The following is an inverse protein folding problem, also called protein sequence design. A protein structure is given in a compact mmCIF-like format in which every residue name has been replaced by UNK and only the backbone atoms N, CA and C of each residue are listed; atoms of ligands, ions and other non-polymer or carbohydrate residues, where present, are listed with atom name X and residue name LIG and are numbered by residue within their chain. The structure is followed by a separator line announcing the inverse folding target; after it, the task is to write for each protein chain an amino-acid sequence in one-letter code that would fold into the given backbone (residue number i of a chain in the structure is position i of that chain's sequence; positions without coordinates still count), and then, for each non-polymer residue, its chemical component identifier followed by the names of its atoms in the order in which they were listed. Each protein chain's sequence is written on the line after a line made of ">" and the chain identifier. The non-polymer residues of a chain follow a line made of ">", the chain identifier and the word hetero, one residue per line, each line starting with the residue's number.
data_IF_698977044398
#
_entry.id   IF_698977044398
#
_cell.length_a   1.000
_cell.length_b   1.000
_cell.length_c   1.000
_cell.angle_alpha   90.00
_cell.angle_beta   90.00
_cell.angle_gamma   90.00
#
_symmetry.space_group_name_H-M   'P 1'
#
loop_
_entity.id
_entity.type
_entity.pdbx_description
1 polymer ?
#
# COMPACT_ATOMS: atom_id res chain seq x y z
N UNK A 1 -11.66 -48.30 -2.06
CA UNK A 1 -11.43 -48.41 -2.93
C UNK A 1 -12.26 -48.04 -4.07
N UNK A 2 -12.09 -46.91 -4.84
CA UNK A 2 -12.64 -46.23 -6.04
C UNK A 2 -12.50 -47.31 -7.27
N UNK A 3 -13.22 -47.32 -7.99
CA UNK A 3 -13.28 -48.31 -9.24
C UNK A 3 -12.35 -48.15 -9.76
N UNK A 4 -11.60 -48.89 -10.94
CA UNK A 4 -10.81 -48.43 -12.05
C UNK A 4 -11.61 -47.44 -13.06
N UNK A 5 -13.10 -47.89 -13.81
CA UNK A 5 -13.40 -47.14 -14.25
C UNK A 5 -13.80 -46.25 -13.63
N UNK A 6 -14.55 -45.56 -12.06
CA UNK A 6 -14.73 -44.36 -11.99
C UNK A 6 -13.11 -43.40 -11.93
N UNK A 7 -12.23 -43.60 -11.20
CA UNK A 7 -10.66 -43.35 -11.38
C UNK A 7 -10.41 -42.79 -13.01
N UNK A 8 -10.68 -43.56 -14.41
CA UNK A 8 -10.59 -43.56 -15.84
C UNK A 8 -11.67 -42.38 -15.80
N UNK A 9 -12.80 -42.36 -15.41
CA UNK A 9 -14.24 -41.58 -15.92
C UNK A 9 -13.74 -40.48 -15.41
N UNK A 10 -12.90 -39.71 -14.08
CA UNK A 10 -12.84 -39.08 -13.38
C UNK A 10 -11.72 -37.80 -13.75
N UNK A 11 -10.20 -38.94 -14.20
CA UNK A 11 -9.54 -38.15 -15.06
C UNK A 11 -9.83 -37.50 -16.60
N UNK A 12 -10.73 -38.38 -17.39
CA UNK A 12 -11.36 -38.10 -18.63
C UNK A 12 -11.86 -37.21 -18.47
N UNK A 13 -13.13 -36.91 -17.66
CA UNK A 13 -13.71 -35.79 -18.10
C UNK A 13 -12.86 -34.53 -17.35
N UNK A 14 -12.06 -34.02 -16.42
CA UNK A 14 -11.20 -33.50 -16.25
C UNK A 14 -10.26 -33.41 -17.78
N UNK A 15 -9.87 -33.78 -18.95
CA UNK A 15 -9.66 -33.33 -20.04
C UNK A 15 -8.25 -34.01 -20.09
N UNK A 16 -7.55 -34.51 -18.72
CA UNK A 16 -5.48 -34.82 -19.22
C UNK A 16 -5.75 -36.16 -19.96
N UNK A 17 -4.54 -35.66 -21.09
CA UNK A 17 -4.39 -36.80 -22.05
C UNK A 17 -4.02 -37.81 -21.74
N UNK A 18 -4.41 -38.99 -23.17
CA UNK A 18 -4.32 -40.21 -22.59
C UNK A 18 -3.15 -41.29 -22.01
N UNK A 19 -2.04 -40.23 -22.17
CA UNK A 19 -0.23 -40.23 -21.51
C UNK A 19 -0.41 -40.02 -20.06
N UNK A 20 -1.28 -38.78 -19.29
CA UNK A 20 -1.53 -38.30 -18.14
C UNK A 20 -2.58 -39.37 -17.22
N UNK A 21 -3.46 -39.49 -17.91
CA UNK A 21 -4.66 -40.24 -17.41
C UNK A 21 -3.71 -41.85 -16.88
N UNK A 22 -2.92 -42.37 -17.91
CA UNK A 22 -2.13 -43.40 -17.60
C UNK A 22 -1.37 -43.31 -16.42
N UNK A 23 -0.65 -42.30 -16.62
CA UNK A 23 0.60 -41.94 -15.52
C UNK A 23 -0.07 -41.75 -13.68
N UNK A 24 -1.44 -40.83 -14.02
CA UNK A 24 -2.47 -40.39 -12.68
C UNK A 24 -2.78 -41.88 -12.45
N UNK A 25 -3.55 -43.58 -12.81
CA UNK A 25 -3.76 -44.06 -12.15
C UNK A 25 -2.66 -44.87 -12.32
N UNK A 26 -1.53 -44.97 -12.34
CA UNK A 26 -0.29 -45.91 -11.42
C UNK A 26 -0.14 -45.15 -9.75
N UNK A 27 -0.79 -43.81 -9.17
CA UNK A 27 -1.18 -43.46 -8.04
C UNK A 27 -2.51 -44.28 -7.71
N UNK A 28 -3.34 -44.87 -8.08
CA UNK A 28 -3.95 -45.48 -7.83
C UNK A 28 -3.61 -47.35 -7.95
N UNK A 29 -2.97 -47.52 -8.25
CA UNK A 29 -2.47 -48.85 -8.00
C UNK A 29 -2.56 -49.43 -9.29
N UNK A 30 -3.52 -48.99 -10.71
CA UNK A 30 -3.74 -49.21 -11.42
C UNK A 30 -3.06 -49.17 -12.97
N UNK A 31 -2.33 -50.00 -13.27
CA UNK A 31 -1.51 -50.37 -14.12
C UNK A 31 -1.61 -50.34 -15.99
N UNK A 32 -2.16 -49.95 -16.85
CA UNK A 32 -2.40 -49.72 -17.72
C UNK A 32 -1.64 -49.15 -18.56
N UNK A 33 -2.44 -49.67 -20.24
CA UNK A 33 -1.31 -48.93 -21.05
C UNK A 33 -1.93 -48.05 -22.02
N UNK A 34 -1.99 -47.27 -22.73
CA UNK A 34 -2.73 -46.47 -23.17
C UNK A 34 -3.21 -46.82 -24.23
N UNK A 35 -3.05 -47.82 -25.05
CA UNK A 35 -4.16 -49.06 -26.04
C UNK A 35 -5.78 -49.62 -24.99
N UNK A 36 -4.84 -49.85 -23.73
CA UNK A 36 -5.88 -50.14 -22.75
C UNK A 36 -6.66 -49.69 -22.75
N UNK A 37 -6.61 -48.27 -21.96
CA UNK A 37 -7.11 -47.10 -21.88
C UNK A 37 -8.24 -46.44 -22.76
N UNK A 38 -7.44 -46.68 -23.78
CA UNK A 38 -8.94 -46.37 -25.10
C UNK A 38 -9.95 -47.62 -25.74
N UNK A 39 -9.05 -48.71 -25.35
CA UNK A 39 -10.21 -49.68 -25.11
C UNK A 39 -11.27 -49.79 -24.72
N UNK A 40 -11.19 -49.54 -23.13
CA UNK A 40 -11.99 -49.19 -21.61
C UNK A 40 -12.63 -47.77 -21.87
N UNK A 41 -12.49 -46.41 -22.42
CA UNK A 41 -12.96 -45.51 -22.93
C UNK A 41 -14.10 -45.64 -24.02
N UNK A 42 -13.88 -46.16 -24.96
CA UNK A 42 -14.78 -47.22 -25.87
C UNK A 42 -16.10 -47.68 -25.71
N UNK A 43 -15.47 -48.86 -24.54
CA UNK A 43 -16.48 -49.83 -23.95
C UNK A 43 -17.39 -48.89 -23.17
N UNK A 44 -16.85 -47.68 -22.12
CA UNK A 44 -17.60 -46.62 -21.42
C UNK A 44 -18.16 -45.27 -22.81
N UNK A 45 -18.36 -45.80 -24.11
CA UNK A 45 -19.02 -44.61 -24.46
C UNK A 45 -18.24 -43.26 -24.67
N UNK A 46 -16.91 -43.12 -24.21
CA UNK A 46 -16.45 -41.71 -23.66
C UNK A 46 -15.20 -41.79 -25.04
N UNK A 47 -16.23 -40.26 -25.54
CA UNK A 47 -15.10 -40.07 -26.75
C UNK A 47 -14.84 -38.43 -26.82
N UNK A 48 -13.82 -38.02 -26.95
CA UNK A 48 -13.30 -36.78 -27.33
C UNK A 48 -13.68 -36.02 -28.21
N UNK A 49 -14.14 -36.52 -29.78
CA UNK A 49 -14.64 -35.74 -30.42
C UNK A 49 -16.04 -36.17 -30.89
N UNK A 50 -16.84 -34.99 -31.22
CA UNK A 50 -18.15 -35.62 -31.79
C UNK A 50 -18.59 -35.62 -30.51
N UNK A 51 -18.59 -34.44 -29.63
CA UNK A 51 -19.68 -34.85 -28.53
C UNK A 51 -20.35 -33.48 -28.89
N UNK A 52 -21.89 -33.96 -28.39
CA UNK A 52 -22.90 -32.95 -28.70
C UNK A 52 -22.77 -31.68 -27.71
N UNK A 53 -23.07 -30.67 -27.67
CA UNK A 53 -23.21 -29.55 -26.46
C UNK A 53 -23.89 -29.66 -25.61
N UNK A 54 -23.30 -29.07 -24.48
CA UNK A 54 -24.15 -29.04 -23.14
C UNK A 54 -25.22 -28.15 -23.68
N UNK A 55 -26.46 -27.96 -23.74
CA UNK A 55 -27.95 -27.41 -23.75
C UNK A 55 -27.46 -25.50 -22.95
N UNK A 56 -27.69 -24.89 -24.44
CA UNK A 56 -27.41 -23.69 -24.16
C UNK A 56 -27.62 -22.70 -23.32
N UNK A 57 -29.03 -23.18 -22.52
CA UNK A 57 -29.68 -22.52 -21.24
C UNK A 57 -28.86 -22.93 -19.80
N UNK A 58 -28.37 -24.23 -19.95
CA UNK A 58 -27.51 -24.69 -18.89
C UNK A 58 -26.82 -23.76 -18.84
N UNK A 59 -25.48 -23.51 -19.97
CA UNK A 59 -24.59 -22.87 -19.70
C UNK A 59 -24.12 -21.34 -19.55
N UNK A 60 -25.60 -20.78 -20.01
CA UNK A 60 -26.17 -19.34 -19.81
C UNK A 60 -26.04 -19.34 -18.01
N UNK A 61 -27.26 -20.25 -17.53
CA UNK A 61 -27.08 -19.92 -16.48
C UNK A 61 -26.06 -20.51 -15.49
N UNK A 62 -24.85 -21.55 -15.79
CA UNK A 62 -23.84 -21.83 -15.26
C UNK A 62 -22.69 -20.44 -15.15
N UNK A 63 -22.67 -19.78 -16.16
CA UNK A 63 -21.96 -18.48 -16.44
C UNK A 63 -22.68 -17.48 -15.04
N UNK A 64 -23.83 -17.30 -15.41
CA UNK A 64 -24.94 -15.92 -14.64
C UNK A 64 -24.01 -16.26 -12.93
N UNK A 65 -24.30 -17.57 -12.57
CA UNK A 65 -24.20 -18.00 -11.29
C UNK A 65 -22.41 -17.84 -11.14
N UNK A 66 -21.87 -18.03 -11.52
CA UNK A 66 -20.30 -17.51 -11.50
C UNK A 66 -19.89 -16.08 -11.98
N UNK A 67 -20.77 -15.58 -12.79
CA UNK A 67 -20.41 -14.40 -12.41
C UNK A 67 -20.95 -13.06 -11.29
N UNK A 68 -22.06 -14.17 -10.44
CA UNK A 68 -22.42 -13.11 -9.10
C UNK A 68 -22.12 -13.85 -7.89
N UNK A 69 -20.68 -14.69 -8.27
CA UNK A 69 -19.79 -14.59 -7.45
C UNK A 69 -18.32 -14.58 -7.58
N UNK A 70 -17.17 -15.72 -7.17
CA UNK A 70 -15.73 -15.32 -7.87
C UNK A 70 -15.36 -15.49 -8.81
N UNK A 71 -16.82 -16.07 -9.97
CA UNK A 71 -15.93 -16.21 -11.17
C UNK A 71 -16.51 -14.52 -11.82
N UNK A 72 -16.84 -13.81 -11.23
CA UNK A 72 -16.47 -12.72 -11.83
C UNK A 72 -15.25 -12.11 -12.46
N UNK A 73 -14.22 -12.76 -11.70
CA UNK A 73 -12.74 -12.56 -12.00
C UNK A 73 -11.95 -13.33 -13.05
N UNK A 74 -12.72 -14.28 -13.66
CA UNK A 74 -12.15 -14.80 -14.67
C UNK A 74 -12.03 -14.45 -15.74
N UNK A 75 -11.05 -14.94 -16.57
CA UNK A 75 -11.10 -14.49 -17.96
C UNK A 75 -11.88 -15.40 -18.70
N UNK A 76 -12.16 -15.94 -19.72
CA UNK A 76 -13.13 -16.37 -20.86
C UNK A 76 -12.53 -17.69 -20.70
N UNK A 77 -11.21 -17.70 -20.70
CA UNK A 77 -10.35 -19.39 -20.80
C UNK A 77 -10.24 -19.75 -19.53
N UNK A 78 -10.42 -19.17 -18.22
CA UNK A 78 -11.12 -20.05 -17.13
C UNK A 78 -12.00 -20.39 -16.93
N UNK A 79 -12.87 -19.18 -17.28
CA UNK A 79 -14.47 -19.95 -16.93
C UNK A 79 -14.80 -21.09 -17.45
N UNK A 80 -13.87 -21.15 -18.91
CA UNK A 80 -14.08 -22.49 -19.63
C UNK A 80 -13.89 -23.81 -19.41
N UNK A 81 -12.67 -23.35 -18.59
CA UNK A 81 -12.12 -24.88 -17.88
C UNK A 81 -12.94 -24.62 -16.57
N UNK A 82 -13.39 -23.90 -15.97
CA UNK A 82 -14.21 -24.19 -15.20
C UNK A 82 -15.60 -24.62 -15.05
N UNK A 83 -16.60 -24.44 -16.24
CA UNK A 83 -17.57 -24.90 -16.14
C UNK A 83 -17.36 -26.11 -17.27
N UNK A 84 -16.32 -26.78 -17.84
CA UNK A 84 -16.11 -28.29 -17.63
C UNK A 84 -15.87 -29.02 -16.07
N UNK A 85 -15.01 -28.29 -15.68
CA UNK A 85 -14.33 -28.90 -14.49
C UNK A 85 -15.80 -29.30 -13.35
N UNK A 86 -16.40 -28.37 -13.01
CA UNK A 86 -17.32 -28.32 -12.24
C UNK A 86 -18.46 -28.32 -12.14
N UNK A 87 -19.22 -27.83 -13.33
CA UNK A 87 -20.31 -27.88 -14.00
C UNK A 87 -20.86 -29.02 -15.17
N UNK A 88 -19.65 -29.70 -15.47
CA UNK A 88 -19.65 -30.85 -16.37
C UNK A 88 -20.01 -30.34 -17.61
N UNK A 89 -19.98 -28.94 -18.10
CA UNK A 89 -20.53 -28.61 -19.30
C UNK A 89 -19.89 -28.67 -20.25
N UNK A 90 -20.36 -29.03 -21.54
CA UNK A 90 -19.57 -28.97 -22.82
C UNK A 90 -19.55 -28.19 -23.73
N UNK A 91 -19.22 -26.65 -23.67
CA UNK A 91 -18.80 -25.87 -24.73
C UNK A 91 -17.94 -25.29 -25.28
N UNK A 92 -18.28 -24.92 -26.28
CA UNK A 92 -17.20 -23.65 -27.46
C UNK A 92 -16.50 -22.38 -27.05
N UNK A 93 -15.28 -22.33 -27.10
CA UNK A 93 -14.71 -21.01 -26.08
C UNK A 93 -15.47 -20.27 -26.49
N UNK A 94 -15.22 -19.71 -27.70
CA UNK A 94 -16.14 -18.85 -28.72
C UNK A 94 -17.43 -18.62 -28.06
N UNK A 95 -18.19 -19.80 -28.21
CA UNK A 95 -19.84 -19.42 -27.20
C UNK A 95 -19.57 -19.16 -26.09
N UNK A 96 -19.29 -19.11 -25.20
CA UNK A 96 -18.71 -18.77 -23.75
C UNK A 96 -18.45 -16.80 -23.97
N UNK A 97 -17.12 -16.54 -25.01
CA UNK A 97 -17.06 -15.38 -25.01
C UNK A 97 -18.22 -14.45 -25.94
N UNK A 98 -18.76 -15.08 -26.48
CA UNK A 98 -20.34 -14.31 -27.16
C UNK A 98 -21.45 -14.76 -26.26
N UNK A 99 -21.73 -15.49 -25.36
CA UNK A 99 -22.59 -15.33 -23.81
C UNK A 99 -21.91 -13.78 -22.92
N UNK A 100 -20.76 -13.92 -22.77
CA UNK A 100 -19.65 -12.61 -21.99
C UNK A 100 -20.28 -11.78 -22.48
N UNK A 101 -20.17 -11.45 -24.16
CA UNK A 101 -20.47 -10.08 -24.81
C UNK A 101 -21.86 -9.69 -24.34
N UNK A 102 -23.09 -10.65 -23.97
CA UNK A 102 -24.29 -10.12 -24.26
C UNK A 102 -24.55 -9.83 -22.43
N UNK A 103 -24.21 -10.69 -21.66
CA UNK A 103 -24.32 -10.90 -20.25
C UNK A 103 -23.09 -10.24 -19.57
N UNK A 104 -22.08 -9.96 -19.36
CA UNK A 104 -21.12 -8.87 -19.04
C UNK A 104 -20.07 -8.15 -20.10
N UNK A 105 -20.99 -7.26 -20.31
CA UNK A 105 -19.63 -6.35 -21.52
C UNK A 105 -18.79 -5.78 -21.17
N UNK A 106 -19.39 -4.83 -19.95
CA UNK A 106 -18.61 -4.00 -18.83
C UNK A 106 -17.47 -4.71 -18.55
N UNK A 107 -17.52 -6.23 -18.07
CA UNK A 107 -16.56 -6.91 -17.69
C UNK A 107 -16.04 -7.35 -18.28
N UNK A 108 -16.15 -8.13 -19.38
CA UNK A 108 -15.46 -8.43 -20.69
C UNK A 108 -14.80 -7.53 -21.23
N UNK A 109 -14.75 -6.04 -21.59
CA UNK A 109 -14.39 -4.81 -21.66
C UNK A 109 -13.06 -4.66 -20.89
N UNK A 110 -13.37 -4.25 -19.46
CA UNK A 110 -12.38 -4.35 -18.45
C UNK A 110 -11.66 -5.28 -18.30
N UNK A 111 -11.56 -6.49 -18.79
CA UNK A 111 -10.78 -7.82 -18.73
C UNK A 111 -9.92 -7.46 -19.79
N UNK A 112 -10.15 -7.15 -20.84
CA UNK A 112 -9.45 -6.88 -21.85
C UNK A 112 -8.82 -5.88 -21.68
N UNK A 113 -8.54 -4.92 -21.29
CA UNK A 113 -7.77 -3.60 -21.06
C UNK A 113 -6.39 -3.95 -19.96
N UNK A 114 -6.52 -5.72 -19.64
CA UNK A 114 -5.36 -6.00 -18.94
C UNK A 114 -4.86 -4.84 -17.46
N UNK A 115 -6.07 -4.20 -17.03
CA UNK A 115 -6.24 -3.16 -16.29
C UNK A 115 -6.01 -3.89 -14.59
N UNK A 116 -5.45 -3.44 -14.07
CA UNK A 116 -5.93 -4.11 -12.19
C UNK A 116 -7.34 -3.44 -11.42
N UNK A 117 -8.13 -4.05 -11.20
CA UNK A 117 -9.42 -3.53 -10.33
C UNK A 117 -9.15 -2.88 -9.35
N UNK A 118 -8.55 -1.68 -9.03
CA UNK A 118 -8.10 -1.25 -7.74
C UNK A 118 -9.96 -0.67 -6.73
N UNK A 119 -9.94 -1.12 -5.83
CA UNK A 119 -10.85 -1.12 -5.12
C UNK A 119 -10.89 1.23 -4.88
N UNK A 120 -11.98 1.12 -5.00
CA UNK A 120 -12.21 2.49 -4.98
C UNK A 120 -12.28 2.98 -3.03
N UNK A 121 -11.10 4.11 -2.82
CA UNK A 121 -10.90 4.42 -1.67
C UNK A 121 -11.87 5.88 -1.99
N UNK A 122 -12.62 5.81 -0.71
CA UNK A 122 -13.36 7.29 -0.25
C UNK A 122 -13.19 7.18 1.00
N UNK A 123 -13.18 8.64 1.26
CA UNK A 123 -13.01 9.55 2.28
C UNK A 123 -13.73 10.62 2.63
N UNK A 124 -14.88 10.71 3.57
CA UNK A 124 -15.79 11.83 3.59
C UNK A 124 -15.58 13.47 3.49
N UNK A 125 -14.42 13.80 3.81
CA UNK A 125 -13.43 14.89 4.03
C UNK A 125 -11.79 15.21 4.91
N UNK A 126 -11.04 15.74 4.53
CA UNK A 126 -10.33 16.63 5.17
C UNK A 126 -10.22 16.18 6.96
N UNK A 127 -9.20 15.21 7.28
CA UNK A 127 -9.08 15.15 8.74
C UNK A 127 -9.76 13.86 9.21
N UNK A 128 -10.54 13.65 8.62
CA UNK A 128 -11.46 11.89 8.71
C UNK A 128 -10.41 10.76 9.10
N UNK A 129 -9.21 10.96 8.02
CA UNK A 129 -8.32 9.83 7.88
C UNK A 129 -6.96 10.29 8.09
N UNK A 130 -6.17 10.20 8.83
CA UNK A 130 -4.41 10.34 8.87
C UNK A 130 -3.81 9.27 8.60
N UNK A 131 -2.73 8.87 7.52
CA UNK A 131 -2.56 7.65 7.53
C UNK A 131 -1.07 8.06 7.83
N UNK A 132 -0.27 7.17 8.91
CA UNK A 132 1.15 7.31 9.02
C UNK A 132 2.14 5.84 8.63
N UNK A 133 3.11 6.42 8.23
CA UNK A 133 4.29 5.02 7.96
C UNK A 133 5.74 5.81 7.55
N UNK A 134 5.81 4.90 7.84
CA UNK A 134 8.11 4.50 8.31
C UNK A 134 8.04 4.23 6.60
N UNK A 135 9.26 5.29 5.85
CA UNK A 135 10.08 4.79 4.65
C UNK A 135 11.17 4.42 4.92
N UNK A 136 11.86 2.98 4.65
CA UNK A 136 12.94 2.60 5.25
C UNK A 136 14.11 2.63 4.06
N UNK A 137 13.65 2.73 2.67
CA UNK A 137 14.89 2.83 1.89
C UNK A 137 16.39 3.03 1.71
N UNK A 138 16.27 4.21 2.76
CA UNK A 138 17.26 5.04 3.66
C UNK A 138 18.26 4.51 5.04
N UNK A 139 17.39 3.78 5.49
CA UNK A 139 17.95 3.00 6.55
C UNK A 139 19.56 2.20 6.72
N UNK A 140 20.37 1.64 5.58
CA UNK A 140 21.08 1.32 5.80
C UNK A 140 22.18 2.08 5.59
N UNK A 141 21.77 3.53 5.36
CA UNK A 141 22.27 4.80 5.73
C UNK A 141 22.41 5.56 6.65
N UNK A 142 21.77 4.81 7.64
CA UNK A 142 21.34 5.63 8.76
C UNK A 142 20.03 6.65 9.55
N UNK A 143 19.56 6.75 7.76
CA UNK A 143 17.92 7.77 7.64
C UNK A 143 17.06 7.14 7.86
N UNK A 144 16.31 7.10 8.75
CA UNK A 144 14.83 6.59 8.42
C UNK A 144 13.56 7.75 8.49
N UNK A 145 12.96 8.00 7.55
CA UNK A 145 12.19 8.81 7.03
C UNK A 145 10.75 8.41 7.50
N UNK A 146 9.66 9.20 8.21
CA UNK A 146 8.66 9.39 8.94
C UNK A 146 8.25 10.10 8.10
N UNK A 147 6.78 9.82 7.38
CA UNK A 147 5.62 10.46 7.32
C UNK A 147 3.94 10.48 7.97
N UNK A 148 3.19 11.33 7.71
CA UNK A 148 1.72 11.31 7.83
C UNK A 148 1.15 12.55 6.71
N UNK A 149 0.14 11.81 6.00
CA UNK A 149 -0.67 12.41 4.99
C UNK A 149 -2.07 12.24 5.50
N UNK A 150 -2.97 13.00 4.94
CA UNK A 150 -4.11 13.35 5.11
C UNK A 150 -5.36 12.28 4.10
N UNK A 151 -5.86 11.30 4.59
CA UNK A 151 -6.59 10.70 3.44
C UNK A 151 -7.51 11.17 2.47
N UNK A 152 -8.18 11.90 2.50
CA UNK A 152 -8.60 12.81 1.64
C UNK A 152 -7.93 13.89 0.65
N UNK A 153 -7.57 15.00 1.08
CA UNK A 153 -7.04 16.10 0.83
C UNK A 153 -5.58 15.62 -0.09
N UNK A 154 -4.68 14.45 0.46
CA UNK A 154 -3.31 13.88 0.56
C UNK A 154 -2.66 15.08 0.50
N UNK A 155 -2.69 15.65 1.85
CA UNK A 155 -1.58 16.57 2.53
C UNK A 155 -0.64 15.81 3.21
N UNK A 156 0.25 16.22 2.70
CA UNK A 156 1.79 15.94 3.80
C UNK A 156 1.79 16.65 4.82
N UNK A 157 1.46 16.00 5.90
CA UNK A 157 0.77 16.21 7.32
C UNK A 157 2.66 17.31 7.83
N UNK A 158 3.34 15.95 8.24
CA UNK A 158 5.15 15.81 7.88
C UNK A 158 5.03 14.70 7.38
N UNK A 159 6.96 15.01 7.21
CA UNK A 159 7.60 14.64 6.19
C UNK A 159 8.80 14.83 6.75
N UNK A 160 9.60 13.46 7.85
CA UNK A 160 10.58 14.07 8.74
C UNK A 160 11.78 13.19 8.37
N UNK A 161 13.12 13.52 8.85
CA UNK A 161 14.26 12.02 9.04
C UNK A 161 14.50 11.79 10.49
N UNK A 162 14.59 10.87 10.57
CA UNK A 162 15.53 10.74 12.14
C UNK A 162 16.67 9.71 11.65
N UNK A 163 17.69 9.22 12.95
CA UNK A 163 18.35 7.97 13.12
C UNK A 163 17.61 7.04 12.85
N UNK A 164 16.26 6.71 13.52
CA UNK A 164 16.01 5.46 13.76
C UNK A 164 14.47 5.86 14.21
N UNK A 165 13.26 4.74 13.35
CA UNK A 165 12.19 5.08 13.48
C UNK A 165 11.27 3.94 14.45
N UNK A 166 12.41 2.71 14.77
CA UNK A 166 11.96 1.86 15.57
C UNK A 166 11.68 2.47 17.13
N UNK A 167 12.10 3.36 17.17
CA UNK A 167 11.78 4.42 18.85
C UNK A 167 9.95 4.88 18.61
N UNK A 168 9.30 4.30 19.57
CA UNK A 168 7.76 4.82 19.17
C UNK A 168 7.66 6.26 19.61
N UNK A 169 8.58 6.64 20.69
CA UNK A 169 8.88 7.78 21.01
C UNK A 169 9.03 9.35 19.97
N UNK A 170 9.92 8.81 19.38
CA UNK A 170 9.82 9.87 18.32
C UNK A 170 8.87 10.11 16.97
N UNK A 171 7.99 9.32 17.14
CA UNK A 171 6.98 8.99 16.12
C UNK A 171 5.81 9.76 16.46
N UNK A 172 5.65 9.77 17.85
CA UNK A 172 4.88 10.32 18.69
C UNK A 172 5.11 11.97 18.70
N UNK A 173 6.28 11.96 18.95
CA UNK A 173 6.37 13.90 18.35
C UNK A 173 6.31 14.15 17.77
N UNK A 174 6.42 13.14 16.33
CA UNK A 174 5.73 13.98 14.96
C UNK A 174 4.52 13.93 14.95
N UNK A 175 3.54 13.29 15.60
CA UNK A 175 2.16 13.30 15.55
C UNK A 175 1.32 14.59 16.53
N UNK A 176 2.61 14.65 17.35
CA UNK A 176 1.48 15.69 18.61
C UNK A 176 2.48 17.08 17.85
N UNK A 177 2.90 17.36 17.91
CA UNK A 177 3.94 18.35 17.01
C UNK A 177 2.94 18.64 15.81
N UNK A 178 2.42 17.76 15.01
CA UNK A 178 1.30 17.76 14.22
C UNK A 178 0.19 18.53 14.78
N UNK A 179 -0.37 17.62 15.72
CA UNK A 179 -1.41 18.35 16.06
C UNK A 179 -1.63 19.44 16.72
N UNK A 180 -0.21 19.83 17.72
CA UNK A 180 -0.28 20.96 18.60
C UNK A 180 -0.29 22.13 17.32
N UNK A 181 0.30 21.68 16.15
CA UNK A 181 0.54 23.18 14.93
C UNK A 181 -0.85 22.77 14.14
N UNK A 182 -1.47 22.33 13.93
CA UNK A 182 -2.59 22.54 13.94
C UNK A 182 -3.84 22.93 14.27
N UNK A 183 -3.46 22.65 15.80
CA UNK A 183 -4.79 22.84 16.52
C UNK A 183 -5.79 22.05 16.43
N UNK A 184 -6.19 20.72 16.23
CA UNK A 184 -6.84 19.72 16.06
C UNK A 184 -6.13 18.25 15.97
N UNK A 185 -7.12 17.41 16.33
CA UNK A 185 -6.91 16.17 16.14
C UNK A 185 -7.84 15.46 15.07
N UNK A 186 -7.43 14.29 14.43
CA UNK A 186 -8.05 14.21 13.52
C UNK A 186 -9.20 12.75 14.04
N UNK A 187 -10.33 12.60 13.25
CA UNK A 187 -11.10 11.28 13.62
C UNK A 187 -10.94 9.84 13.98
N UNK A 188 -9.83 9.53 12.78
CA UNK A 188 -9.06 8.37 12.63
C UNK A 188 -7.91 8.69 12.54
N UNK A 189 -7.08 7.47 12.96
CA UNK A 189 -5.49 7.78 12.21
C UNK A 189 -5.37 5.84 11.97
N UNK A 190 -4.37 5.67 11.25
CA UNK A 190 -4.50 4.33 10.78
C UNK A 190 -3.05 3.59 10.42
N UNK A 191 -2.72 3.12 11.03
CA UNK A 191 -0.97 2.68 10.59
C UNK A 191 -0.78 1.40 10.84
N UNK A 192 0.21 0.55 9.90
CA UNK A 192 0.39 -0.42 9.56
C UNK A 192 0.49 -1.48 11.06
N UNK A 193 0.33 -2.88 11.17
CA UNK A 193 0.60 -3.48 12.32
C UNK A 193 1.94 -3.76 12.34
N UNK A 194 2.58 -2.62 13.19
CA UNK A 194 3.64 -2.67 13.78
C UNK A 194 3.79 -1.96 15.20
N UNK A 195 5.14 -2.17 16.13
CA UNK A 195 5.47 -1.81 17.20
C UNK A 195 5.86 -0.43 17.56
N UNK A 196 6.09 0.46 16.00
CA UNK A 196 6.67 1.43 15.96
C UNK A 196 5.78 2.62 16.44
N UNK A 197 4.10 2.71 15.78
CA UNK A 197 3.03 3.36 16.53
C UNK A 197 2.45 2.78 17.65
N UNK A 198 2.64 2.32 18.52
CA UNK A 198 2.05 1.74 19.39
C UNK A 198 1.16 2.64 20.40
N UNK A 199 2.84 4.18 20.83
CA UNK A 199 2.47 5.04 21.30
C UNK A 199 0.94 5.94 20.67
N UNK A 200 1.27 6.25 19.38
CA UNK A 200 0.60 7.15 18.37
C UNK A 200 -1.19 6.66 18.68
N UNK A 201 -0.78 5.36 18.70
CA UNK A 201 -2.67 4.74 19.12
C UNK A 201 -2.99 4.62 20.14
N UNK A 202 -2.13 4.67 21.47
CA UNK A 202 -2.81 5.17 22.67
C UNK A 202 -2.61 6.77 23.41
N UNK A 203 -1.97 7.77 22.29
CA UNK A 203 -2.36 9.08 22.26
C UNK A 203 -3.71 9.45 21.48
N UNK A 204 -3.99 8.99 20.33
CA UNK A 204 -4.97 9.03 19.80
C UNK A 204 -6.08 8.59 20.67
N UNK A 205 -6.21 7.32 21.00
CA UNK A 205 -7.36 6.78 22.29
C UNK A 205 -7.94 7.40 23.00
N UNK A 206 -6.54 8.25 24.14
CA UNK A 206 -6.64 8.89 25.13
C UNK A 206 -7.28 10.51 24.83
N UNK A 207 -6.78 10.89 23.93
CA UNK A 207 -7.08 12.39 23.43
C UNK A 207 -8.42 12.43 22.75
N UNK A 208 -8.81 11.43 22.07
CA UNK A 208 -10.30 11.12 21.72
C UNK A 208 -11.10 10.62 22.64
N UNK A 209 -11.24 10.20 24.18
CA UNK A 209 -11.61 9.63 25.11
C UNK A 209 -12.97 10.23 25.07
N UNK A 210 -12.93 11.90 25.51
CA UNK A 210 -14.25 12.16 25.88
C UNK A 210 -15.06 12.51 24.55
N UNK A 211 -14.54 12.51 23.43
CA UNK A 211 -15.56 13.02 22.32
C UNK A 211 -16.63 12.00 22.28
N UNK A 212 -17.97 12.18 22.07
CA UNK A 212 -19.17 11.38 21.60
C UNK A 212 -19.21 10.86 20.91
N UNK A 213 -19.06 10.92 19.36
CA UNK A 213 -19.17 10.07 18.45
C UNK A 213 -18.53 8.73 18.60
N UNK A 214 -19.15 7.96 17.29
CA UNK A 214 -19.02 6.44 17.21
C UNK A 214 -17.51 6.16 16.95
N UNK A 215 -16.86 6.91 16.77
CA UNK A 215 -15.00 6.66 16.22
C UNK A 215 -14.18 7.22 17.56
N UNK A 216 -15.03 7.60 18.99
CA UNK A 216 -13.90 8.01 19.86
C UNK A 216 -13.23 7.47 20.45
N UNK A 217 -12.36 7.77 21.38
CA UNK A 217 -11.53 6.48 22.22
C UNK A 217 -11.23 5.30 21.34
N UNK A 218 -10.99 4.01 22.20
CA UNK A 218 -10.41 3.04 21.60
C UNK A 218 -10.69 2.86 19.73
N UNK A 219 -11.88 3.75 18.89
CA UNK A 219 -12.13 3.04 17.91
C UNK A 219 -11.32 3.94 16.77
N UNK A 220 -10.57 5.02 17.40
CA UNK A 220 -10.45 6.47 17.13
C UNK A 220 -9.15 5.79 16.31
N UNK A 221 -8.56 4.77 16.27
CA UNK A 221 -7.34 4.50 15.50
C UNK A 221 -8.00 2.93 14.93
N UNK A 222 -6.84 2.75 14.20
CA UNK A 222 -7.12 1.47 12.87
C UNK A 222 -5.52 1.01 12.25
N UNK A 223 -5.75 -0.30 13.17
CA UNK A 223 -4.53 -0.77 12.75
C UNK A 223 -4.77 -2.01 11.25
N UNK A 224 -3.95 -1.34 10.83
CA UNK A 224 -4.59 -2.82 9.06
C UNK A 224 -2.78 -3.08 8.88
N UNK A 225 -3.39 -3.73 7.33
CA UNK A 225 -2.32 -4.44 6.79
C UNK A 225 -1.42 -3.10 5.72
N UNK A 226 -0.41 -3.21 5.62
CA UNK A 226 0.45 -2.09 4.88
C UNK A 226 -0.74 -2.40 3.37
N UNK A 227 -0.83 -3.18 2.90
CA UNK A 227 -1.54 -3.02 1.44
C UNK A 227 -3.13 -2.08 1.76
N UNK A 228 -3.41 -1.78 2.91
CA UNK A 228 -4.66 -0.71 3.17
C UNK A 228 -4.29 0.81 3.39
N UNK A 229 -2.88 0.58 3.79
CA UNK A 229 -2.09 1.79 4.27
C UNK A 229 -2.43 2.59 3.03
N UNK A 230 -3.03 3.12 2.09
CA UNK A 230 -2.76 2.83 0.68
C UNK A 230 -2.24 4.59 0.38
N UNK A 231 -2.19 5.79 1.15
CA UNK A 231 -2.34 6.87 0.70
C UNK A 231 -0.69 7.13 0.62
N UNK A 232 0.13 6.77 1.99
CA UNK A 232 0.98 7.16 1.98
C UNK A 232 2.14 6.06 1.60
N UNK A 233 1.70 4.78 1.11
CA UNK A 233 2.50 3.81 0.57
C UNK A 233 2.32 3.97 -0.98
N UNK A 234 1.22 5.06 -2.01
CA UNK A 234 1.30 5.31 -2.60
C UNK A 234 2.16 6.73 -3.29
N UNK A 235 2.36 7.81 -1.76
CA UNK A 235 2.82 8.43 -1.76
C UNK A 235 4.43 8.30 -1.62
N UNK A 236 4.93 6.73 -1.11
CA UNK A 236 6.46 7.04 -1.56
C UNK A 236 6.97 6.74 -2.69
N UNK A 237 5.82 6.72 -3.67
CA UNK A 237 6.34 6.48 -4.96
C UNK A 237 6.95 7.45 -5.22
N UNK A 238 6.17 8.83 -5.12
CA UNK A 238 6.13 9.71 -5.73
C UNK A 238 7.62 10.38 -5.22
N UNK A 239 7.68 10.56 -4.01
CA UNK A 239 8.17 11.03 -3.26
C UNK A 239 9.82 10.89 -3.32
N UNK A 240 9.91 9.38 -3.54
CA UNK A 240 11.03 9.19 -4.54
C UNK A 240 11.52 9.38 -5.59
N UNK A 241 10.39 9.74 -6.54
CA UNK A 241 10.50 10.46 -8.00
C UNK A 241 10.80 11.52 -7.92
N UNK A 242 10.61 12.42 -7.23
CA UNK A 242 10.64 13.76 -6.52
C UNK A 242 11.92 14.34 -5.74
N UNK A 243 12.60 13.49 -5.93
CA UNK A 243 13.77 14.18 -5.02
C UNK A 243 14.67 12.83 -4.13
N UNK A 244 14.06 11.73 -3.68
CA UNK A 244 14.65 11.08 -2.73
C UNK A 244 15.50 9.69 -3.59
N UNK A 245 14.95 9.72 -4.44
CA UNK A 245 16.05 9.19 -5.47
C UNK A 245 17.53 9.44 -5.73
N UNK A 246 17.54 10.61 -5.75
CA UNK A 246 19.01 10.96 -6.13
C UNK A 246 19.65 10.49 -4.65
N UNK A 247 19.78 11.10 -3.55
CA UNK A 247 20.32 10.37 -2.27
C UNK A 247 20.55 8.69 -2.10
N UNK A 248 19.39 7.87 -2.34
CA UNK A 248 19.43 6.34 -2.87
C UNK A 248 20.88 5.82 -3.00
N UNK A 249 20.68 6.65 -4.66
CA UNK A 249 21.71 6.56 -5.52
C UNK A 249 23.25 7.10 -4.97
N UNK A 250 23.30 8.54 -4.76
CA UNK A 250 24.57 9.11 -3.98
C UNK A 250 25.34 8.43 -2.74
N UNK A 251 24.42 7.78 -1.79
CA UNK A 251 24.92 7.31 -0.63
C UNK A 251 25.29 5.24 -1.28
N UNK A 252 24.65 4.92 -2.18
CA UNK A 252 25.07 3.69 -3.15
C UNK A 252 26.30 4.17 -3.38
N UNK A 253 26.52 4.84 -4.50
CA UNK A 253 27.44 5.19 -5.06
C UNK A 253 29.07 5.70 -3.85
N UNK A 254 29.04 5.91 -3.31
CA UNK A 254 29.54 6.11 -2.02
C UNK A 254 30.51 5.23 -1.21
N UNK A 255 29.50 4.20 -1.07
CA UNK A 255 29.41 2.84 -0.81
C UNK A 255 30.26 1.99 -1.70
N UNK A 256 29.98 2.16 -2.85
CA UNK A 256 30.25 1.13 -4.11
C UNK A 256 31.59 1.52 -4.92
N UNK A 257 31.89 2.42 -4.09
CA UNK A 257 33.17 3.15 -4.56
C UNK A 257 34.50 3.22 -2.96
N UNK A 258 33.44 2.33 -2.05
CA UNK A 258 34.34 2.57 -0.99
C UNK A 258 35.24 3.33 -0.52
N UNK A 259 34.16 4.43 -0.26
CA UNK A 259 33.83 5.61 0.41
C UNK A 259 33.17 6.09 1.77
N UNK A 260 32.19 5.24 1.77
CA UNK A 260 31.29 4.99 2.83
C UNK A 260 31.14 3.30 3.37
N UNK A 261 31.32 3.12 4.33
CA UNK A 261 31.66 1.68 5.20
C UNK A 261 30.23 1.54 5.67
N UNK A 262 28.96 1.21 5.29
CA UNK A 262 27.60 1.23 5.97
C UNK A 262 27.39 0.35 7.18
N UNK A 263 28.88 -0.54 7.40
CA UNK A 263 28.42 -1.20 8.69
C UNK A 263 29.36 -0.66 9.61
N UNK A 264 30.37 0.64 9.67
CA UNK A 264 31.24 1.37 10.48
C UNK A 264 29.79 2.63 10.96
N UNK A 265 29.47 2.40 12.20
CA UNK A 265 28.84 3.32 12.88
C UNK A 265 29.30 5.12 12.88
N UNK A 266 30.41 4.91 13.22
CA UNK A 266 31.58 6.30 13.00
C UNK A 266 31.67 6.94 11.60
N UNK A 267 31.29 6.16 10.73
CA UNK A 267 31.20 6.40 9.33
C UNK A 267 29.68 6.96 8.99
N UNK A 268 28.81 5.94 9.40
CA UNK A 268 27.01 6.49 9.34
C UNK A 268 27.10 7.70 9.82
N UNK A 269 27.28 7.37 11.53
CA UNK A 269 27.26 9.27 12.19
C UNK A 269 27.86 10.14 11.49
N UNK A 270 28.85 9.84 10.95
CA UNK A 270 29.63 11.41 9.44
C UNK A 270 28.54 11.71 8.52
N UNK A 271 28.11 10.76 8.34
CA UNK A 271 27.30 10.43 7.37
C UNK A 271 26.00 11.48 7.53
N UNK A 272 25.06 11.39 8.53
CA UNK A 272 24.44 11.57 9.32
C UNK A 272 24.57 13.13 9.67
N UNK A 273 25.87 13.65 10.28
CA UNK A 273 25.95 15.03 10.39
C UNK A 273 26.36 15.47 9.12
N UNK A 274 26.82 15.38 8.28
CA UNK A 274 27.52 16.05 6.82
C UNK A 274 25.91 16.24 6.14
N UNK A 275 25.22 14.53 5.65
CA UNK A 275 23.93 15.21 4.98
C UNK A 275 22.56 14.82 5.46
N UNK A 276 22.44 14.37 6.53
CA UNK A 276 20.87 14.26 7.53
C UNK A 276 20.58 15.67 7.43
N UNK A 277 21.21 17.30 7.58
CA UNK A 277 20.28 19.00 7.51
C UNK A 277 19.62 18.67 6.40
N UNK A 278 20.62 18.62 5.28
CA UNK A 278 20.42 18.74 3.44
C UNK A 278 19.23 17.51 3.31
N UNK A 279 18.99 16.65 3.78
CA UNK A 279 18.16 15.27 3.14
C UNK A 279 16.86 16.06 3.85
N UNK A 280 17.30 16.61 5.37
CA UNK A 280 16.26 17.26 5.66
C UNK A 280 15.40 18.44 5.23
N UNK A 281 16.02 19.67 4.43
CA UNK A 281 15.54 20.29 3.61
C UNK A 281 15.22 20.12 2.16
N UNK A 282 15.71 18.88 1.83
CA UNK A 282 15.04 18.76 0.32
C UNK A 282 13.48 18.10 1.26
N UNK A 283 13.65 17.49 2.22
CA UNK A 283 12.07 16.51 2.03
C UNK A 283 11.06 17.71 2.42
N UNK A 284 11.74 18.68 3.33
CA UNK A 284 10.95 19.93 3.32
C UNK A 284 10.81 19.97 2.03
N UNK A 285 11.20 20.59 1.29
CA UNK A 285 10.84 21.31 0.11
C UNK A 285 9.89 20.24 -0.52
N UNK A 286 10.03 19.04 -0.68
CA UNK A 286 9.22 18.14 -1.34
C UNK A 286 7.99 18.16 -0.75
N UNK A 287 8.00 18.02 0.37
CA UNK A 287 6.66 18.43 1.04
C UNK A 287 5.83 19.71 0.77
N UNK A 288 6.31 21.01 0.41
CA UNK A 288 6.10 22.36 0.33
C UNK A 288 5.05 22.57 -0.87
N UNK A 289 6.21 21.83 -2.01
CA UNK A 289 6.09 21.68 -3.78
C UNK A 289 4.87 20.33 -3.84
N UNK A 290 4.53 19.37 -3.14
CA UNK A 290 3.76 18.47 -3.52
C UNK A 290 2.53 19.07 -2.30
N UNK A 291 2.56 19.94 -1.33
CA UNK A 291 1.71 20.42 -0.75
C UNK A 291 1.15 21.48 -1.79
N UNK A 292 1.41 21.82 -2.87
CA UNK A 292 1.13 23.12 -3.64
C UNK A 292 0.49 22.62 -5.07
N UNK A 293 1.03 21.19 -5.66
CA UNK A 293 0.96 20.77 -6.19
C UNK A 293 -0.57 21.09 -6.98
N UNK A 294 -1.23 20.91 -8.26
CA UNK A 294 -2.61 20.72 -8.55
C UNK A 294 -2.35 19.07 -8.80
N UNK A 295 -3.36 18.03 -8.19
CA UNK A 295 -3.90 16.60 -8.57
C UNK A 295 -4.97 16.64 -9.43
N UNK A 296 -4.41 15.90 -11.04
CA UNK A 296 -5.56 16.07 -11.98
C UNK A 296 -6.43 15.43 -11.82
N UNK A 297 -7.55 15.41 -12.38
CA UNK A 297 -8.73 14.83 -12.55
C UNK A 297 -8.23 13.22 -13.11
N UNK A 298 -9.12 12.19 -12.47
CA UNK A 298 -8.67 10.91 -13.12
C UNK A 298 -9.92 10.24 -13.41
N UNK A 299 -10.13 9.88 -14.88
CA UNK A 299 -11.66 9.42 -15.02
C UNK A 299 -11.91 8.60 -14.26
N UNK A 300 -11.19 7.50 -13.80
CA UNK A 300 -11.55 5.92 -13.30
C UNK A 300 -11.39 6.00 -11.54
N UNK A 301 -10.86 7.21 -10.78
CA UNK A 301 -11.04 6.87 -9.50
C UNK A 301 -11.72 8.40 -8.91
N UNK A 302 -12.45 8.08 -7.73
CA UNK A 302 -13.17 8.70 -6.98
C UNK A 302 -12.15 9.94 -5.99
N UNK A 303 -11.27 10.22 -6.58
CA UNK A 303 -10.08 10.88 -5.88
C UNK A 303 -10.31 12.33 -6.08
N UNK A 304 -10.94 13.15 -5.08
CA UNK A 304 -11.04 14.61 -5.41
C UNK A 304 -10.08 14.94 -5.89
N UNK A 305 -9.93 16.19 -7.31
CA UNK A 305 -9.45 17.27 -7.87
C UNK A 305 -8.96 18.25 -6.94
N UNK A 306 -7.62 18.36 -6.70
CA UNK A 306 -7.62 19.63 -6.49
C UNK A 306 -5.88 20.27 -6.10
N UNK A 307 -5.58 21.03 -5.09
CA UNK A 307 -4.37 21.43 -4.74
C UNK A 307 -4.77 20.80 -3.48
N UNK A 308 -3.55 19.95 -2.72
CA UNK A 308 -3.63 19.32 -1.79
C UNK A 308 -3.60 20.49 0.16
N UNK A 309 -3.25 21.28 -0.21
CA UNK A 309 -3.70 22.54 0.41
C UNK A 309 -5.28 23.17 0.79
N UNK A 310 -5.46 23.21 -0.68
CA UNK A 310 -6.64 23.84 -0.68
C UNK A 310 -7.93 22.56 -0.52
N UNK A 311 -7.94 21.43 -0.66
CA UNK A 311 -8.72 20.57 -0.29
C UNK A 311 -8.27 20.12 1.51
N UNK A 312 -7.56 20.88 1.68
CA UNK A 312 -7.31 20.43 3.35
C UNK A 312 -7.91 21.57 4.40
N UNK A 313 -7.52 22.98 3.78
CA UNK A 313 -7.68 23.91 4.23
C UNK A 313 -9.38 24.52 4.41
N UNK A 314 -9.89 24.45 2.79
CA UNK A 314 -10.78 24.88 1.92
C UNK A 314 -11.91 23.87 1.46
N UNK A 315 -12.35 22.49 2.56
CA UNK A 315 -13.06 21.56 1.75
C UNK A 315 -14.18 21.80 1.36
N UNK A 316 -14.91 22.98 2.02
CA UNK A 316 -16.12 24.04 1.18
C UNK A 316 -16.16 23.90 -0.12
N UNK A 317 -15.34 24.26 -0.85
CA UNK A 317 -14.70 24.48 -2.45
C UNK A 317 -15.16 23.03 -2.96
N UNK A 318 -14.64 22.21 -2.34
CA UNK A 318 -15.05 21.11 -3.18
C UNK A 318 -15.73 20.13 -2.89
N UNK A 319 -17.13 20.32 -1.98
CA UNK A 319 -18.17 20.19 -1.80
C UNK A 319 -17.72 18.50 -0.52
N UNK A 320 -17.03 19.13 0.55
CA UNK A 320 -16.58 18.15 1.25
C UNK A 320 -17.01 19.08 2.76
N UNK A 321 -16.58 18.36 3.84
CA UNK A 321 -16.94 19.06 5.02
C UNK A 321 -15.53 18.74 5.82
N UNK A 322 -14.60 19.58 6.75
CA UNK A 322 -13.34 19.37 7.73
C UNK A 322 -14.20 18.17 9.10
N UNK A 323 -13.41 17.27 9.02
CA UNK A 323 -13.43 15.98 10.55
C UNK A 323 -12.68 16.42 11.28
N UNK A 324 -12.26 17.38 11.42
CA UNK A 324 -11.34 18.10 12.75
C UNK A 324 -11.92 17.67 13.64
N UNK A 325 -11.34 17.37 14.92
CA UNK A 325 -11.85 17.42 16.17
C UNK A 325 -11.16 17.84 17.35
N UNK A 326 -11.66 18.96 18.62
CA UNK A 326 -11.38 19.42 19.00
C UNK A 326 -10.04 19.37 20.22
N UNK A 327 -9.27 19.67 20.10
CA UNK A 327 -7.99 19.54 20.59
C UNK A 327 -7.61 20.41 21.77
N UNK A 328 -7.01 19.79 22.93
CA UNK A 328 -7.00 20.98 24.52
C UNK A 328 -5.50 20.78 24.28
N UNK A 329 -4.78 22.11 24.30
CA UNK A 329 -3.18 22.59 23.72
C UNK A 329 -2.29 21.93 24.98
N UNK A 330 -3.42 22.18 26.56
CA UNK A 330 -2.83 21.54 27.41
C UNK A 330 -2.45 20.18 27.79
N UNK A 331 -3.15 19.26 27.48
CA UNK A 331 -3.19 17.97 27.29
C UNK A 331 -2.04 17.95 26.34
N UNK A 332 -1.76 18.44 25.53
CA UNK A 332 -1.58 17.62 24.13
C UNK A 332 0.71 18.18 24.57
N UNK A 333 0.58 19.68 25.30
CA UNK A 333 1.50 19.39 26.21
C UNK A 333 2.31 18.92 26.94
N UNK A 334 1.01 18.04 28.04
CA UNK A 334 1.59 17.18 28.53
C UNK A 334 1.89 15.89 28.09
N UNK A 335 1.76 15.77 26.75
CA UNK A 335 1.71 14.45 25.85
C UNK A 335 3.11 14.55 25.84
N UNK A 336 3.31 15.81 25.24
CA UNK A 336 4.52 16.01 24.08
C UNK A 336 5.64 15.90 25.19
N UNK A 337 6.01 16.23 26.60
CA UNK A 337 6.59 16.70 27.22
C UNK A 337 7.01 15.03 27.78
N UNK A 338 5.76 14.04 28.02
CA UNK A 338 6.05 12.96 28.79
C UNK A 338 6.17 11.65 28.34
N UNK A 339 5.36 11.36 26.93
CA UNK A 339 5.63 10.33 25.70
C UNK A 339 6.13 10.62 24.55
N UNK A 340 6.74 11.34 24.21
CA UNK A 340 7.84 11.41 23.16
C UNK A 340 9.18 12.43 23.14
N UNK A 341 10.00 12.29 22.62
CA UNK A 341 11.26 12.29 22.05
C UNK A 341 11.76 13.25 20.78
N UNK A 342 12.20 14.15 21.14
CA UNK A 342 12.39 15.08 19.78
C UNK A 342 13.53 14.19 18.97
N UNK A 343 13.18 14.08 17.69
CA UNK A 343 14.40 13.15 17.19
C UNK A 343 15.33 13.88 17.14
N UNK A 344 16.88 13.27 17.22
CA UNK A 344 18.22 13.34 16.50
C UNK A 344 18.39 12.65 15.29
N UNK A 345 18.80 13.77 14.55
CA UNK A 345 19.97 12.93 13.03
C UNK A 345 20.72 12.93 13.31
N UNK A 346 21.65 13.33 14.14
CA UNK A 346 23.18 12.63 15.17
C UNK A 346 23.63 12.94 16.40
N UNK A 347 24.18 12.05 16.99
CA UNK A 347 24.67 12.41 18.37
C UNK A 347 25.85 13.64 18.52
N UNK A 348 25.72 14.09 19.67
CA UNK A 348 26.44 15.34 20.19
C UNK A 348 27.84 15.01 20.29
N UNK A 349 28.35 13.53 20.45
CA UNK A 349 29.75 13.76 20.23
C UNK A 349 30.40 13.60 18.34
N UNK A 350 29.52 13.67 17.61
CA UNK A 350 29.76 13.51 16.37
C UNK A 350 30.17 15.10 15.90
N UNK A 351 29.83 16.37 16.74
CA UNK A 351 29.82 17.66 16.58
C UNK A 351 31.48 18.05 17.37
N UNK A 352 31.34 16.57 18.15
CA UNK A 352 32.95 17.03 19.00
C UNK A 352 34.44 16.61 18.21
N UNK A 353 33.97 15.30 17.64
CA UNK A 353 34.83 14.54 16.49
C UNK A 353 35.12 15.60 15.32
N UNK A 354 33.92 16.12 14.76
CA UNK A 354 34.53 17.29 13.83
C UNK A 354 35.17 18.10 13.94
N UNK A 355 34.92 18.97 15.51
CA UNK A 355 36.00 19.88 16.18
C UNK A 355 36.65 19.63 15.99
N UNK A 356 37.24 18.38 16.72
CA UNK A 356 38.84 17.72 16.79
C UNK A 356 39.35 17.49 15.31
N UNK A 357 39.04 16.89 14.79
CA UNK A 357 39.35 16.99 13.12
C UNK A 357 39.16 17.71 12.30
N UNK A 358 38.75 18.77 12.27
CA UNK A 358 38.81 20.28 11.41
C UNK A 358 38.12 21.39 12.10
N UNK A 359 39.15 21.75 13.31
CA UNK A 359 38.67 22.79 13.94
C UNK A 359 37.92 24.50 12.91
N UNK A 360 37.19 24.99 13.37
CA UNK A 360 36.10 26.00 13.16
C UNK A 360 35.01 25.40 11.99
N UNK A 361 35.46 24.20 11.72
CA UNK A 361 34.07 23.65 11.24
C UNK A 361 32.69 24.04 11.85
N UNK A 362 32.01 24.94 11.88
CA UNK A 362 31.13 25.15 12.26
C UNK A 362 29.69 24.71 11.83
N UNK A 363 28.85 23.72 12.15
CA UNK A 363 27.45 22.98 11.58
C UNK A 363 26.15 24.32 11.81
N UNK A 364 26.89 25.04 12.20
CA UNK A 364 25.45 26.33 12.17
C UNK A 364 25.66 27.55 11.30
N UNK A 365 27.07 27.50 10.82
CA UNK A 365 27.08 28.81 9.60
C UNK A 365 26.83 28.56 8.14
N UNK A 366 26.26 27.31 8.17
CA UNK A 366 25.48 26.77 6.66
C UNK A 366 24.04 26.73 6.31
N UNK A 367 23.60 26.98 7.78
CA UNK A 367 22.23 26.28 7.58
C UNK A 367 21.22 27.77 7.86
N UNK A 368 22.20 28.92 8.32
CA UNK A 368 21.31 30.17 8.45
C UNK A 368 20.86 30.98 7.38
N UNK A 369 21.39 31.02 5.90
CA UNK A 369 21.22 31.42 4.70
C UNK A 369 20.43 31.03 4.09
N UNK A 370 19.52 29.35 3.98
CA UNK A 370 18.52 29.28 3.35
C UNK A 370 17.47 29.03 4.83
N UNK A 371 17.32 28.71 5.63
CA UNK A 371 16.53 28.46 6.43
C UNK A 371 15.48 29.86 6.79
N UNK A 372 15.94 30.65 7.01
CA UNK A 372 15.00 31.95 7.45
C UNK A 372 13.97 32.58 7.09
N UNK A 373 14.02 32.48 5.04
CA UNK A 373 13.13 32.63 4.15
C UNK A 373 12.05 31.92 3.93
N UNK A 374 11.78 30.56 4.96
CA UNK A 374 11.07 29.12 4.77
C UNK A 374 9.82 29.08 5.74
N UNK A 375 9.74 29.81 7.38
CA UNK A 375 8.59 30.10 8.20
C UNK A 375 8.11 31.27 8.16
N UNK A 376 8.69 31.72 7.21
CA UNK A 376 7.29 33.36 6.75
C UNK A 376 6.37 32.73 6.48
N UNK A 377 5.77 31.74 5.49
CA UNK A 377 4.62 31.35 4.82
C UNK A 377 4.13 30.13 5.39
N UNK A 378 4.24 29.67 6.57
CA UNK A 378 3.14 28.98 6.94
C UNK A 378 2.26 29.35 8.20
N UNK A 379 2.05 30.78 8.38
CA UNK A 379 1.07 31.34 9.00
C UNK A 379 0.00 32.57 8.01
N UNK A 380 0.38 31.97 6.76
CA UNK A 380 -0.67 32.88 5.78
C UNK A 380 -1.42 32.25 5.19
#
# INVERSE_FOLDING_TARGET
>A
MESREECINYYFQRGYTYKEIVGLLRNHNINITVRHLQRILRNLGLRRKGIIGSDLEEVCSAIISELDSSGSDLGYKTLWRRLKLFYNLVVKRDTILDILRIVDPDGLAERLRHRLRRRKYNVPGPNFIWHIDGYDKLKPFGFAIHGGIDGFSRKILWLEVASSNNNPDIISYYYLKTVQKFDLLPTLVRSDKGTENCIVESLQQALRYDHEDSLSGADSFIKGRSTSNQRIEAYWSQMRREGVNFWINFFKDLRDTNLLNDSDVIEIEFLRYCFGPLLKYDLEVIRKEWNSHKIRRQRCQETVSGKPNCLFYNPENYDATDYKKEADQDHIKICLEQFSIEPKLFDSYAVDLVQLLKPGCNHTNYHRRGFKSLHRAERA
#
